data_IF_605042429603
#
_entry.id   IF_605042429603
#
_cell.length_a   1.000
_cell.length_b   1.000
_cell.length_c   1.000
_cell.angle_alpha   90.00
_cell.angle_beta   90.00
_cell.angle_gamma   90.00
#
_symmetry.space_group_name_H-M   'P 1'
#
loop_
_entity.id
_entity.type
_entity.pdbx_description
1 polymer ?
#
# COMPACT_ATOMS: atom_id res chain seq x y z
N UNK A 1 -10.90 14.43 10.04
CA UNK A 1 -10.57 14.88 11.07
C UNK A 1 -9.25 15.34 11.11
N UNK A 2 -8.44 16.59 12.52
CA UNK A 2 -7.39 16.92 12.06
C UNK A 2 -6.88 16.43 12.57
N UNK A 3 -5.50 15.90 12.40
CA UNK A 3 -4.54 15.09 12.76
C UNK A 3 -3.66 16.19 14.01
N UNK A 4 -4.26 15.34 15.08
CA UNK A 4 -3.67 16.71 16.79
C UNK A 4 -2.39 16.08 17.00
N UNK A 5 -1.47 16.97 17.08
CA UNK A 5 0.05 16.90 17.29
C UNK A 5 -0.19 16.26 18.88
N UNK A 6 0.56 15.29 19.26
CA UNK A 6 0.49 14.62 20.39
C UNK A 6 2.15 14.59 20.55
N UNK A 7 2.75 15.18 21.79
CA UNK A 7 3.61 14.97 22.83
C UNK A 7 5.22 14.23 22.71
N UNK A 8 5.83 15.73 22.81
CA UNK A 8 7.89 15.35 22.77
C UNK A 8 8.29 13.80 22.79
N UNK A 9 8.47 13.20 22.06
CA UNK A 9 9.79 12.49 22.21
C UNK A 9 10.96 13.22 21.99
N UNK A 10 11.89 12.82 23.44
CA UNK A 10 12.91 13.25 23.02
C UNK A 10 13.34 13.62 21.61
N UNK A 11 13.93 15.01 21.14
CA UNK A 11 14.44 15.46 20.09
C UNK A 11 15.13 14.94 19.78
N UNK A 12 15.16 13.57 18.82
CA UNK A 12 16.24 12.60 18.31
C UNK A 12 17.26 13.35 17.80
N UNK A 13 18.61 13.37 17.46
CA UNK A 13 19.26 14.43 16.17
C UNK A 13 19.38 14.20 15.05
N UNK A 14 18.38 14.58 14.62
CA UNK A 14 17.79 14.20 12.99
C UNK A 14 19.26 14.17 12.45
N UNK A 15 19.24 12.98 11.41
CA UNK A 15 20.30 13.00 10.56
C UNK A 15 20.48 14.14 9.36
N UNK A 16 21.80 14.00 9.02
CA UNK A 16 22.41 15.43 8.71
C UNK A 16 22.73 15.23 6.84
N UNK A 17 22.87 13.84 6.43
CA UNK A 17 23.48 13.30 5.52
C UNK A 17 22.55 11.56 5.10
N UNK A 18 22.54 11.17 4.12
CA UNK A 18 22.70 9.22 4.03
C UNK A 18 23.72 8.22 4.08
N UNK A 19 24.38 9.22 4.09
CA UNK A 19 26.00 8.13 5.10
C UNK A 19 25.64 7.77 6.24
N UNK A 20 25.01 9.08 6.98
CA UNK A 20 24.92 8.96 8.51
C UNK A 20 23.91 8.05 9.06
N UNK A 21 22.47 7.84 7.82
CA UNK A 21 21.75 7.03 8.18
C UNK A 21 22.07 5.61 7.35
N UNK A 22 23.15 5.33 6.71
CA UNK A 22 23.56 3.82 6.44
C UNK A 22 24.87 3.84 7.61
N UNK A 23 25.58 4.49 7.97
CA UNK A 23 26.09 3.84 9.14
C UNK A 23 25.44 3.69 10.63
N UNK A 24 24.35 4.40 10.52
CA UNK A 24 23.97 4.85 12.03
C UNK A 24 22.72 2.85 11.89
N UNK A 25 22.16 2.67 10.88
CA UNK A 25 21.45 1.73 10.89
C UNK A 25 21.36 0.58 10.50
N UNK A 26 22.43 0.28 9.00
CA UNK A 26 22.86 -0.55 7.95
C UNK A 26 24.08 -1.36 8.56
N UNK A 27 24.81 -0.62 8.90
CA UNK A 27 26.40 -1.32 9.25
C UNK A 27 27.60 -1.28 7.68
N UNK A 28 27.08 -0.41 6.79
CA UNK A 28 27.62 -0.78 5.48
C UNK A 28 26.83 0.36 4.86
N UNK A 29 27.39 0.35 3.26
CA UNK A 29 27.00 1.38 2.36
C UNK A 29 26.24 0.42 1.33
N UNK A 30 25.23 1.28 0.29
CA UNK A 30 24.73 0.37 -0.17
C UNK A 30 25.89 0.85 -1.91
N UNK A 31 25.45 0.12 -3.38
CA UNK A 31 26.02 0.99 -4.60
C UNK A 31 25.98 2.46 -4.25
N UNK A 32 27.76 3.06 -4.56
CA UNK A 32 27.35 4.17 -5.15
C UNK A 32 26.16 4.84 -5.95
N UNK A 33 25.65 4.16 -7.36
CA UNK A 33 24.56 4.71 -7.42
C UNK A 33 23.17 4.59 -7.06
N UNK A 34 23.45 3.74 -5.72
CA UNK A 34 22.30 3.89 -4.49
C UNK A 34 22.29 5.15 -3.90
N UNK A 35 23.60 5.46 -3.96
CA UNK A 35 23.72 6.07 -2.58
C UNK A 35 23.31 7.73 -3.35
N UNK A 36 24.06 7.87 -4.14
CA UNK A 36 23.91 9.56 -5.18
C UNK A 36 22.21 9.15 -5.25
N UNK A 37 21.34 8.47 -5.36
CA UNK A 37 19.74 8.88 -5.99
C UNK A 37 19.60 8.78 -4.22
N UNK A 38 19.71 8.44 -3.11
CA UNK A 38 19.17 8.46 -1.73
C UNK A 38 19.40 10.07 -1.62
N UNK A 39 20.81 10.43 -2.08
CA UNK A 39 21.35 12.04 -1.35
C UNK A 39 20.15 12.87 -1.54
N UNK A 40 19.22 12.99 -2.75
CA UNK A 40 17.86 13.49 -3.17
C UNK A 40 16.82 13.59 -1.84
N UNK A 41 17.09 12.74 -0.94
CA UNK A 41 16.20 12.70 0.39
C UNK A 41 16.84 14.03 1.10
N UNK A 42 17.97 14.38 1.11
CA UNK A 42 18.13 15.41 1.91
C UNK A 42 17.63 16.52 1.75
N UNK A 43 17.39 17.03 1.17
CA UNK A 43 16.40 17.97 0.16
C UNK A 43 14.97 17.90 0.21
N UNK A 44 14.72 16.60 1.08
CA UNK A 44 12.82 16.45 0.72
C UNK A 44 11.96 17.24 2.24
N UNK A 45 10.99 17.67 2.53
CA UNK A 45 10.35 18.28 3.35
C UNK A 45 10.64 17.27 4.36
N UNK A 46 10.23 17.36 5.94
CA UNK A 46 10.62 16.93 7.08
C UNK A 46 9.38 15.45 7.15
N UNK A 47 8.44 15.40 6.74
CA UNK A 47 7.67 14.26 6.58
C UNK A 47 8.25 13.32 5.51
N UNK A 48 8.83 13.57 4.29
CA UNK A 48 10.04 12.76 3.97
C UNK A 48 10.62 12.13 4.26
N UNK A 49 11.55 13.17 5.36
CA UNK A 49 12.78 12.19 5.62
C UNK A 49 12.67 11.93 6.81
N UNK A 50 11.62 11.77 7.53
CA UNK A 50 11.16 11.01 9.20
C UNK A 50 10.62 9.63 8.46
N UNK A 51 10.24 9.37 7.24
CA UNK A 51 9.72 8.80 6.70
C UNK A 51 10.77 7.50 6.22
N UNK A 52 11.97 8.26 5.56
CA UNK A 52 13.09 7.70 5.30
C UNK A 52 13.88 6.96 6.63
N UNK A 53 13.73 7.84 7.87
CA UNK A 53 14.20 7.16 8.87
C UNK A 53 14.09 6.05 9.46
N UNK A 54 12.68 6.27 9.47
CA UNK A 54 11.73 4.89 9.97
C UNK A 54 12.44 3.86 8.63
N UNK A 55 12.35 4.05 7.97
CA UNK A 55 12.61 2.86 7.00
C UNK A 55 13.70 2.66 7.23
N UNK A 56 14.98 3.36 7.12
CA UNK A 56 16.04 2.23 7.92
C UNK A 56 16.36 1.54 9.47
N UNK A 57 15.55 2.23 10.02
CA UNK A 57 15.02 1.48 11.34
C UNK A 57 14.28 -0.19 11.41
N UNK A 58 13.52 -0.52 10.28
CA UNK A 58 12.64 -1.43 10.09
C UNK A 58 13.94 -2.04 9.02
N UNK A 59 14.89 -1.41 8.00
CA UNK A 59 15.67 -2.34 7.82
C UNK A 59 16.69 -3.07 8.46
N UNK A 60 17.34 -1.88 9.97
CA UNK A 60 18.40 -2.51 10.88
C UNK A 60 17.71 -3.52 11.12
N UNK A 61 16.18 -3.16 12.09
CA UNK A 61 15.55 -4.72 12.52
C UNK A 61 15.32 -5.76 12.01
N UNK A 62 15.05 -5.53 10.88
CA UNK A 62 15.00 -6.91 9.88
C UNK A 62 16.28 -7.39 9.32
N UNK A 63 17.35 -6.75 9.86
CA UNK A 63 19.00 -7.30 9.30
C UNK A 63 19.26 -7.14 7.84
N UNK A 64 18.49 -6.10 7.00
CA UNK A 64 18.62 -5.96 6.23
C UNK A 64 20.41 -5.70 5.64
N UNK A 65 20.54 -6.07 4.30
CA UNK A 65 21.72 -6.41 3.90
C UNK A 65 22.16 -4.64 2.95
N UNK A 66 22.80 -4.13 3.52
CA UNK A 66 22.90 -2.80 2.56
C UNK A 66 23.37 -2.99 1.47
N UNK A 67 23.92 -3.88 0.90
CA UNK A 67 24.06 -4.74 -0.76
C UNK A 67 23.04 -4.50 -1.27
N UNK A 68 21.81 -5.18 -0.64
CA UNK A 68 20.33 -5.54 -1.64
C UNK A 68 19.61 -4.25 -1.37
N UNK A 69 20.60 -3.09 -1.29
CA UNK A 69 19.99 -1.78 -1.32
C UNK A 69 19.89 -1.24 -3.10
N UNK A 70 19.65 -1.44 -3.79
CA UNK A 70 19.09 -1.18 -5.49
C UNK A 70 18.91 0.51 -5.55
N UNK A 71 19.45 1.05 -6.66
CA UNK A 71 19.11 2.45 -6.91
C UNK A 71 17.44 2.27 -7.28
N UNK A 72 16.97 1.34 -7.48
CA UNK A 72 15.39 0.92 -7.80
C UNK A 72 14.20 1.48 -6.46
N UNK A 73 15.04 0.88 -5.35
CA UNK A 73 14.32 0.90 -3.92
C UNK A 73 14.93 2.21 -3.59
N UNK A 74 16.16 2.77 -3.95
CA UNK A 74 16.48 4.26 -3.44
C UNK A 74 15.50 5.43 -4.48
N UNK A 75 14.81 5.17 -5.66
CA UNK A 75 14.20 5.73 -5.92
C UNK A 75 13.05 5.84 -5.54
N UNK A 76 12.24 5.11 -5.32
CA UNK A 76 10.96 4.87 -4.28
C UNK A 76 11.15 6.03 -3.16
N UNK A 77 12.00 5.76 -2.00
CA UNK A 77 12.51 7.01 -1.39
C UNK A 77 12.31 8.45 -1.42
N UNK A 78 13.06 8.62 -2.77
CA UNK A 78 13.70 9.71 -3.27
C UNK A 78 12.29 10.52 -4.18
N UNK A 79 11.49 9.38 -4.80
CA UNK A 79 10.68 10.32 -5.99
C UNK A 79 9.41 10.18 -5.67
N UNK A 80 8.96 8.90 -5.64
CA UNK A 80 7.62 7.99 -5.41
C UNK A 80 7.10 8.66 -4.14
N UNK A 81 8.11 8.03 -2.59
CA UNK A 81 7.04 8.44 -1.58
C UNK A 81 7.04 10.05 -1.12
N UNK A 82 7.97 11.03 -2.03
CA UNK A 82 7.56 12.56 -1.74
C UNK A 82 6.01 12.72 -2.30
N UNK A 83 5.69 11.79 -3.19
CA UNK A 83 4.30 12.30 -3.97
C UNK A 83 3.41 11.46 -3.97
N UNK A 84 3.75 10.36 -2.63
CA UNK A 84 2.64 9.25 -2.13
C UNK A 84 2.23 9.75 -0.63
N UNK A 85 2.91 10.50 0.21
CA UNK A 85 2.90 10.83 1.61
C UNK A 85 1.79 12.09 1.40
N UNK A 86 0.57 12.11 2.60
CA UNK A 86 -0.31 12.97 2.87
C UNK A 86 0.52 14.46 3.01
N UNK A 87 1.55 15.11 2.63
CA UNK A 87 2.15 16.22 3.16
C UNK A 87 2.52 16.62 1.87
N UNK A 88 1.96 15.62 0.04
CA UNK A 88 2.12 16.44 -0.81
C UNK A 88 0.58 16.82 -1.27
N UNK A 89 -0.30 16.51 -0.37
CA UNK A 89 -1.87 16.60 -0.79
C UNK A 89 -2.60 17.54 0.25
N UNK A 90 -2.24 18.14 1.11
CA UNK A 90 -2.49 18.92 2.43
C UNK A 90 -2.56 18.25 3.47
N UNK A 91 -1.99 17.09 3.59
CA UNK A 91 -2.25 15.83 4.93
C UNK A 91 -3.80 15.03 4.39
N UNK A 92 -4.08 15.18 3.27
CA UNK A 92 -5.53 13.84 3.00
C UNK A 92 -4.35 12.84 2.70
N UNK A 93 -5.01 11.81 3.01
CA UNK A 93 -4.66 10.42 2.57
C UNK A 93 -4.92 10.31 1.00
N UNK A 94 -4.19 10.10 0.83
CA UNK A 94 -4.04 9.74 -0.95
C UNK A 94 -4.88 8.08 -0.92
N UNK A 95 -6.07 8.60 -2.02
CA UNK A 95 -7.06 7.82 -1.99
C UNK A 95 -6.56 6.58 -3.22
N UNK A 96 -5.82 6.53 -3.22
CA UNK A 96 -4.60 5.73 -3.85
C UNK A 96 -5.34 3.99 -3.99
N UNK A 97 -5.55 3.50 -5.37
CA UNK A 97 -6.12 2.04 -5.59
C UNK A 97 -5.58 1.73 -6.93
N UNK A 98 -5.54 0.45 -7.35
CA UNK A 98 -5.03 0.20 -8.23
C UNK A 98 -6.09 -1.98 -8.92
N UNK A 99 -6.07 -1.77 -9.95
CA UNK A 99 -6.60 -3.00 -10.14
C UNK A 99 -5.74 -4.25 -9.85
N UNK A 100 -6.33 -5.29 -9.02
CA UNK A 100 -5.86 -6.46 -8.85
C UNK A 100 -4.93 -6.46 -7.20
N UNK A 101 -5.49 -5.26 -7.06
CA UNK A 101 -4.66 -5.38 -5.79
C UNK A 101 -5.03 -6.38 -4.39
N UNK A 102 -6.02 -6.23 -4.43
CA UNK A 102 -6.42 -7.41 -3.34
C UNK A 102 -6.77 -9.20 -3.85
N UNK A 103 -6.43 -9.31 -4.68
CA UNK A 103 -6.63 -10.69 -5.70
C UNK A 103 -6.52 -12.17 -4.57
N UNK A 104 -5.59 -12.20 -4.11
CA UNK A 104 -5.02 -13.12 -3.23
C UNK A 104 -5.74 -12.91 -1.39
N UNK A 105 -6.24 -11.17 -1.15
CA UNK A 105 -7.20 -11.23 -0.16
C UNK A 105 -8.23 -11.93 -0.42
N UNK A 106 -8.47 -11.38 -1.51
CA UNK A 106 -10.03 -12.17 -1.88
C UNK A 106 -10.35 -13.70 -2.18
N UNK A 107 -9.37 -14.12 -2.39
CA UNK A 107 -8.92 -15.75 -2.43
C UNK A 107 -8.71 -16.03 -1.35
N UNK A 108 -8.16 -15.54 0.12
CA UNK A 108 -8.01 -15.73 1.50
C UNK A 108 -9.35 -15.85 1.99
N UNK A 109 -10.26 -15.16 1.87
CA UNK A 109 -11.46 -14.95 2.48
C UNK A 109 -12.43 -15.67 1.84
N UNK A 110 -12.54 -16.37 0.78
CA UNK A 110 -13.18 -17.34 0.16
C UNK A 110 -12.62 -19.03 0.84
N UNK A 111 -11.06 -18.92 1.02
CA UNK A 111 -10.68 -19.99 1.81
C UNK A 111 -10.44 -20.05 3.25
N UNK A 112 -10.92 -19.28 3.76
CA UNK A 112 -10.55 -18.90 5.17
C UNK A 112 -10.99 -20.23 6.22
N UNK A 113 -10.05 -20.42 7.23
CA UNK A 113 -10.68 -21.65 8.25
C UNK A 113 -11.12 -20.70 9.76
N UNK A 114 -10.91 -19.57 9.64
CA UNK A 114 -11.47 -19.00 10.62
C UNK A 114 -12.97 -18.17 11.08
N UNK A 115 -13.61 -18.14 9.56
CA UNK A 115 -14.72 -18.30 9.66
C UNK A 115 -15.66 -18.61 8.33
N UNK A 116 -17.10 -18.98 8.49
CA UNK A 116 -17.66 -19.76 7.52
C UNK A 116 -18.89 -18.48 7.27
N UNK A 117 -18.84 -18.00 5.97
CA UNK A 117 -19.82 -16.92 5.67
C UNK A 117 -20.48 -17.65 4.42
N UNK A 118 -21.96 -16.99 5.13
CA UNK A 118 -23.13 -16.93 4.02
C UNK A 118 -23.62 -16.29 2.51
N UNK A 119 -24.42 -16.41 1.78
CA UNK A 119 -24.75 -15.77 0.78
C UNK A 119 -25.67 -14.68 1.99
N UNK A 120 -25.40 -12.94 1.28
CA UNK A 120 -25.67 -11.80 1.64
C UNK A 120 -24.97 -11.48 2.95
N UNK A 121 -23.71 -11.87 3.40
CA UNK A 121 -22.75 -11.53 3.86
C UNK A 121 -22.56 -10.21 3.83
N UNK A 122 -22.13 -9.17 4.68
CA UNK A 122 -21.81 -7.71 4.30
C UNK A 122 -20.18 -7.82 4.46
N UNK A 123 -19.69 -7.57 3.50
CA UNK A 123 -18.11 -6.85 3.28
C UNK A 123 -18.14 -5.29 3.66
N UNK A 124 -17.64 -4.52 4.86
CA UNK A 124 -17.26 -3.22 4.38
C UNK A 124 -15.75 -3.16 4.41
N UNK A 125 -15.64 -2.70 3.07
CA UNK A 125 -14.22 -2.19 2.14
C UNK A 125 -13.84 -0.78 3.04
N UNK A 126 -13.75 -0.36 4.01
CA UNK A 126 -12.72 0.86 4.75
C UNK A 126 -11.56 1.40 4.13
N UNK A 127 -11.97 2.55 3.94
CA UNK A 127 -10.82 3.45 2.85
C UNK A 127 -10.77 2.56 1.75
N UNK A 128 -11.86 2.48 1.22
CA UNK A 128 -12.11 1.92 -0.44
C UNK A 128 -11.57 2.80 -1.65
N UNK A 129 -10.93 4.11 -0.75
CA UNK A 129 -10.58 5.19 -2.16
C UNK A 129 -11.04 5.64 -3.20
N UNK A 130 -10.29 6.19 -4.08
CA UNK A 130 -11.31 6.36 -5.43
C UNK A 130 -10.12 6.98 -6.30
N UNK A 131 -10.64 6.14 -7.92
CA UNK A 131 -11.17 5.06 -7.91
C UNK A 131 -12.01 3.72 -6.85
N UNK A 132 -12.52 3.36 -6.62
CA UNK A 132 -13.07 2.95 -5.36
C UNK A 132 -12.84 0.91 -6.33
N UNK A 133 -11.65 0.76 -7.06
CA UNK A 133 -11.50 -0.22 -7.63
C UNK A 133 -11.12 -1.61 -6.96
N UNK A 134 -10.78 -1.46 -5.79
CA UNK A 134 -11.00 -2.49 -4.91
C UNK A 134 -12.63 -3.26 -4.31
N UNK A 135 -12.95 -2.37 -4.64
CA UNK A 135 -14.42 -2.13 -3.29
C UNK A 135 -15.14 -3.11 -4.83
N UNK A 136 -15.22 -2.45 -6.08
CA UNK A 136 -15.35 -3.14 -7.54
C UNK A 136 -15.22 -4.80 -7.40
N UNK A 137 -13.86 -4.66 -7.45
CA UNK A 137 -13.38 -6.43 -7.98
C UNK A 137 -13.76 -7.26 -6.72
N UNK A 138 -14.28 -6.98 -5.08
CA UNK A 138 -14.38 -7.61 -4.53
C UNK A 138 -15.94 -8.01 -5.03
N UNK A 139 -16.76 -6.94 -5.20
CA UNK A 139 -18.28 -7.23 -5.52
C UNK A 139 -18.41 -8.34 -6.65
N UNK A 140 -17.46 -7.99 -7.83
CA UNK A 140 -17.18 -9.62 -8.85
C UNK A 140 -16.51 -10.55 -7.73
N UNK A 141 -15.73 -10.66 -7.11
CA UNK A 141 -15.20 -12.03 -6.42
C UNK A 141 -16.20 -12.28 -5.43
N UNK A 142 -17.41 -11.60 -5.14
CA UNK A 142 -18.42 -12.00 -4.02
C UNK A 142 -19.95 -11.33 -4.44
N UNK A 143 -20.38 -12.07 -5.59
CA UNK A 143 -21.52 -11.75 -6.23
C UNK A 143 -22.91 -12.37 -5.54
N UNK A 144 -22.45 -13.25 -4.37
CA UNK A 144 -23.69 -13.43 -3.10
C UNK A 144 -23.20 -12.86 -2.16
N UNK A 145 -22.54 -11.74 -2.14
CA UNK A 145 -22.59 -10.73 -0.61
C UNK A 145 -22.56 -9.38 -0.98
N UNK A 146 -23.10 -8.15 -0.16
CA UNK A 146 -23.24 -7.35 -0.08
C UNK A 146 -21.97 -6.38 0.30
N UNK A 147 -21.73 -5.47 -0.73
CA UNK A 147 -20.08 -5.05 -0.99
C UNK A 147 -20.41 -3.70 -0.07
N UNK A 148 -19.92 -3.10 0.65
CA UNK A 148 -20.06 -1.99 1.29
C UNK A 148 -19.02 -0.75 1.29
N UNK A 149 -18.37 0.07 -0.03
CA UNK A 149 -17.46 0.44 0.06
C UNK A 149 -17.34 1.95 0.97
N UNK A 150 -16.39 2.10 1.82
CA UNK A 150 -16.27 3.38 2.74
C UNK A 150 -15.05 4.19 3.03
N UNK A 151 -15.50 5.64 2.36
CA UNK A 151 -14.01 6.52 2.38
C UNK A 151 -14.75 7.57 3.49
N UNK A 152 -14.00 8.22 4.01
CA UNK A 152 -14.49 9.48 4.98
C UNK A 152 -14.51 10.49 3.56
N UNK A 153 -14.28 10.68 2.37
CA UNK A 153 -14.23 11.90 1.22
C UNK A 153 -14.32 10.93 -0.02
N UNK A 154 -15.43 11.37 -0.69
CA UNK A 154 -15.54 11.36 -1.74
C UNK A 154 -16.06 12.47 -2.73
N UNK A 155 -15.12 12.51 -3.79
CA UNK A 155 -14.85 14.04 -4.44
C UNK A 155 -16.15 13.75 -5.43
N UNK A 156 -16.69 15.23 -5.65
CA UNK A 156 -17.60 15.57 -6.48
C UNK A 156 -17.39 15.37 -8.06
N UNK A 157 -16.05 15.62 -8.23
CA UNK A 157 -16.04 15.72 -9.30
C UNK A 157 -14.54 14.61 -9.41
N UNK A 158 -14.65 13.90 -10.80
CA UNK A 158 -13.24 13.44 -11.40
C UNK A 158 -13.26 13.97 -13.05
N UNK A 159 -11.98 14.19 -13.30
CA UNK A 159 -11.54 14.76 -14.65
C UNK A 159 -10.76 14.23 -15.25
N UNK A 160 -10.81 13.42 -16.41
CA UNK A 160 -9.93 12.83 -17.14
C UNK A 160 -9.15 14.13 -18.12
N UNK A 161 -8.04 14.21 -17.99
CA UNK A 161 -7.33 14.72 -19.41
C UNK A 161 -7.13 13.83 -20.34
N UNK A 162 -6.48 14.35 -21.53
CA UNK A 162 -6.75 14.02 -23.29
C UNK A 162 -5.52 12.53 -22.96
N UNK A 163 -4.96 12.34 -22.04
CA UNK A 163 -4.12 11.30 -21.67
C UNK A 163 -4.63 10.10 -20.75
N UNK A 164 -5.52 10.24 -20.37
CA UNK A 164 -6.06 9.42 -19.47
C UNK A 164 -6.22 9.64 -18.13
N UNK A 165 -5.39 10.70 -17.53
CA UNK A 165 -4.74 10.40 -16.69
C UNK A 165 -6.00 11.46 -15.73
N UNK A 166 -6.14 11.07 -14.73
CA UNK A 166 -7.24 11.74 -14.17
C UNK A 166 -6.98 12.65 -12.48
N UNK A 167 -7.55 13.90 -12.48
CA UNK A 167 -7.72 14.05 -11.03
C UNK A 167 -8.84 14.83 -10.35
N UNK A 168 -9.14 13.87 -8.98
CA UNK A 168 -10.40 14.23 -7.77
C UNK A 168 -10.57 15.54 -7.40
N UNK A 169 -11.31 16.26 -7.85
CA UNK A 169 -12.00 18.00 -7.44
C UNK A 169 -12.57 17.42 -6.52
N UNK A 170 -13.01 18.67 -5.31
CA UNK A 170 -14.02 19.02 -4.83
C UNK A 170 -14.97 19.80 -5.62
N UNK A 171 -16.27 20.07 -4.55
CA UNK A 171 -17.28 21.23 -4.89
C UNK A 171 -16.88 22.44 -5.73
N UNK A 172 -15.67 22.82 -5.21
CA UNK A 172 -15.29 24.24 -5.47
C UNK A 172 -14.40 23.70 -7.17
N UNK A 173 -14.12 22.78 -7.43
CA UNK A 173 -13.08 22.60 -8.46
C UNK A 173 -11.93 22.52 -8.22
N UNK A 174 -11.36 22.55 -6.56
CA UNK A 174 -10.05 22.47 -6.36
C UNK A 174 -9.52 21.05 -6.50
N UNK A 175 -8.34 20.86 -7.11
CA UNK A 175 -7.86 19.70 -7.39
C UNK A 175 -7.39 18.89 -5.90
N UNK A 176 -8.37 17.60 -5.72
CA UNK A 176 -7.17 17.21 -4.50
C UNK A 176 -6.88 16.12 -4.08
N UNK A 177 -6.02 15.23 -5.14
CA UNK A 177 -5.49 14.35 -5.93
C UNK A 177 -5.42 13.87 -7.46
N UNK A 178 -4.60 13.49 -8.04
CA UNK A 178 -4.25 13.02 -9.14
C UNK A 178 -3.50 12.16 -9.11
N UNK A 179 -3.73 11.31 -10.48
CA UNK A 179 -2.90 10.38 -10.39
C UNK A 179 -2.51 9.55 -12.00
N UNK A 180 -1.76 9.23 -12.90
CA UNK A 180 -0.83 8.87 -13.77
C UNK A 180 -1.89 7.74 -14.64
N UNK A 181 -2.32 7.60 -15.56
CA UNK A 181 -3.38 6.56 -15.85
C UNK A 181 -2.16 5.01 -16.06
N UNK A 182 -1.13 6.01 -16.90
CA UNK A 182 -0.18 4.59 -16.89
C UNK A 182 0.92 4.96 -16.59
N UNK A 183 2.04 3.88 -16.12
CA UNK A 183 3.37 4.07 -15.79
C UNK A 183 3.92 5.29 -16.18
N UNK A 184 4.06 5.22 -17.88
CA UNK A 184 4.86 6.02 -18.69
C UNK A 184 4.31 7.13 -18.24
N UNK A 185 3.39 8.04 -17.92
CA UNK A 185 2.61 9.16 -17.59
C UNK A 185 3.59 9.92 -16.08
N UNK A 186 3.50 8.96 -15.07
CA UNK A 186 3.35 9.26 -13.45
C UNK A 186 4.88 9.84 -13.60
N UNK A 187 6.11 9.72 -14.01
CA UNK A 187 7.21 11.01 -14.04
C UNK A 187 6.80 12.44 -14.70
N UNK A 188 6.27 12.37 -15.92
CA UNK A 188 5.73 13.64 -16.19
C UNK A 188 4.70 14.50 -15.29
N UNK A 189 3.75 13.61 -14.98
CA UNK A 189 2.75 14.12 -13.89
C UNK A 189 3.22 14.62 -12.48
N UNK A 190 4.19 14.10 -12.35
CA UNK A 190 4.40 14.31 -10.73
C UNK A 190 6.07 15.15 -11.00
N UNK A 191 6.77 15.52 -12.17
CA UNK A 191 7.64 16.87 -12.04
C UNK A 191 7.67 17.95 -11.67
N UNK A 192 5.96 18.45 -12.30
CA UNK A 192 5.70 19.83 -11.77
C UNK A 192 4.57 19.74 -11.48
N UNK A 193 4.06 19.89 -10.13
CA UNK A 193 3.26 19.35 -9.23
C UNK A 193 2.03 20.44 -9.53
N UNK A 194 2.42 22.33 -9.71
CA UNK A 194 1.76 23.56 -9.80
C UNK A 194 1.33 23.39 -10.82
N UNK A 195 2.02 23.10 -12.39
CA UNK A 195 1.90 23.27 -13.67
C UNK A 195 0.77 22.26 -13.49
N UNK A 196 0.64 20.82 -12.87
CA UNK A 196 -0.19 19.61 -13.44
C UNK A 196 -1.64 20.62 -12.56
N UNK A 197 -1.56 20.83 -11.11
CA UNK A 197 -2.64 21.32 -10.46
C UNK A 197 -3.06 22.54 -11.76
N UNK A 198 -2.18 23.54 -12.28
CA UNK A 198 -3.30 24.49 -13.34
C UNK A 198 -3.92 24.28 -13.80
N UNK A 199 -3.37 23.21 -14.75
CA UNK A 199 -3.80 22.14 -16.24
C UNK A 199 -5.33 21.53 -15.49
N UNK A 200 -5.27 20.62 -14.82
CA UNK A 200 -6.77 19.92 -14.20
C UNK A 200 -7.36 21.20 -14.24
N UNK A 201 -6.95 22.27 -13.15
CA UNK A 201 -8.00 23.41 -13.16
C UNK A 201 -8.58 24.36 -14.68
N UNK A 202 -7.74 24.21 -15.19
CA UNK A 202 -7.86 25.22 -16.64
C UNK A 202 -8.89 24.04 -17.01
N UNK A 203 -8.59 22.52 -17.27
CA UNK A 203 -9.66 21.56 -18.00
C UNK A 203 -11.02 21.81 -17.45
N UNK A 204 -11.05 21.47 -15.98
CA UNK A 204 -12.59 22.07 -15.21
C UNK A 204 -13.04 23.17 -15.51
N UNK A 205 -12.37 23.94 -15.90
CA UNK A 205 -13.20 25.30 -15.96
C UNK A 205 -14.04 25.65 -17.23
N UNK A 206 -13.54 24.76 -18.56
CA UNK A 206 -13.50 24.76 -19.75
C UNK A 206 -14.95 23.87 -19.71
N UNK A 207 -14.87 22.86 -19.08
CA UNK A 207 -15.77 21.42 -18.85
C UNK A 207 -16.55 21.64 -18.18
N UNK A 208 -16.85 22.08 -16.96
CA UNK A 208 -17.90 22.64 -15.82
C UNK A 208 -19.14 23.43 -16.37
N UNK A 209 -19.49 24.02 -17.51
CA UNK A 209 -20.48 25.35 -18.16
C UNK A 209 -21.15 24.20 -18.88
N UNK A 210 -20.69 22.82 -19.62
CA UNK A 210 -21.14 22.18 -20.62
C UNK A 210 -22.06 20.85 -19.70
N UNK A 211 -21.46 20.75 -18.54
CA UNK A 211 -22.42 19.74 -17.58
C UNK A 211 -23.71 20.39 -17.45
N UNK A 212 -24.90 19.31 -17.72
CA UNK A 212 -26.30 19.72 -17.10
C UNK A 212 -26.35 20.17 -15.74
N UNK A 213 -27.32 20.59 -15.35
CA UNK A 213 -28.07 21.28 -13.75
C UNK A 213 -27.94 19.82 -13.09
N UNK A 214 -27.40 20.53 -12.11
CA UNK A 214 -27.00 19.40 -10.88
C UNK A 214 -27.95 18.68 -10.01
N UNK A 215 -28.27 17.70 -10.61
CA UNK A 215 -30.01 16.91 -10.56
C UNK A 215 -29.30 16.05 -9.62
N UNK A 216 -28.00 16.16 -8.59
CA UNK A 216 -27.42 14.64 -7.93
C UNK A 216 -27.18 13.58 -8.17
N UNK A 217 -27.23 13.37 -9.20
CA UNK A 217 -26.86 11.98 -10.71
C UNK A 217 -26.00 12.35 -11.29
N UNK A 218 -25.11 11.25 -11.46
CA UNK A 218 -24.47 11.30 -12.72
C UNK A 218 -24.21 11.93 -13.64
N UNK A 219 -23.67 12.82 -14.14
CA UNK A 219 -23.46 13.50 -15.04
C UNK A 219 -22.15 13.25 -15.56
N UNK A 220 -22.05 13.77 -17.43
CA UNK A 220 -20.56 13.66 -18.16
C UNK A 220 -20.45 15.04 -19.23
N UNK A 221 -19.50 15.71 -19.10
CA UNK A 221 -19.24 16.68 -19.99
C UNK A 221 -17.99 16.06 -21.15
N UNK A 222 -17.54 15.96 -22.27
CA UNK A 222 -16.45 15.96 -23.07
C UNK A 222 -16.22 16.88 -23.91
N UNK A 223 -14.69 17.33 -23.92
CA UNK A 223 -14.10 17.88 -24.75
C UNK A 223 -12.85 18.12 -25.09
N UNK A 224 -12.60 17.86 -26.51
CA UNK A 224 -10.89 17.57 -26.68
C UNK A 224 -10.56 16.70 -26.48
N UNK A 225 -10.60 15.64 -26.36
CA UNK A 225 -10.90 14.45 -25.61
C UNK A 225 -10.17 14.67 -24.00
N UNK A 226 -11.16 15.70 -22.98
CA UNK A 226 -10.90 15.54 -21.75
C UNK A 226 -12.39 15.18 -21.58
N UNK A 227 -12.61 14.71 -20.38
CA UNK A 227 -13.81 14.16 -19.95
C UNK A 227 -13.60 14.84 -18.38
N UNK A 228 -15.14 15.46 -18.54
CA UNK A 228 -15.61 15.70 -16.47
C UNK A 228 -16.70 14.75 -16.54
N UNK A 229 -16.84 14.42 -15.08
CA UNK A 229 -17.94 13.33 -14.47
C UNK A 229 -18.06 13.89 -12.84
N UNK A 230 -19.22 14.76 -13.02
CA UNK A 230 -19.91 14.20 -11.86
C UNK A 230 -20.71 13.09 -11.21
N UNK A 231 -20.67 13.63 -9.74
CA UNK A 231 -21.05 12.20 -9.09
C UNK A 231 -21.12 11.12 -9.34
N UNK A 232 -19.83 11.19 -9.29
CA UNK A 232 -18.80 9.52 -10.30
C UNK A 232 -19.07 8.35 -9.82
N UNK A 233 -19.45 8.17 -7.95
CA UNK A 233 -19.42 6.92 -7.54
C UNK A 233 -20.54 5.94 -8.06
N UNK A 234 -21.87 6.79 -8.38
CA UNK A 234 -23.04 5.83 -9.13
C UNK A 234 -22.28 5.02 -10.45
N UNK A 235 -21.61 5.60 -10.96
CA UNK A 235 -21.02 4.58 -12.34
C UNK A 235 -20.13 3.69 -12.11
N UNK A 236 -20.03 3.48 -10.62
CA UNK A 236 -19.41 2.21 -9.95
C UNK A 236 -20.59 1.34 -9.29
N UNK A 237 -21.02 1.71 -8.45
CA UNK A 237 -22.15 0.82 -8.12
C UNK A 237 -22.92 0.02 -8.68
N UNK A 238 -23.35 -1.18 -8.15
CA UNK A 238 -24.17 -2.14 -8.72
C UNK A 238 -24.98 -3.19 -8.31
N UNK A 239 -25.57 -3.55 -8.21
CA UNK A 239 -26.53 -4.64 -7.38
C UNK A 239 -26.23 -5.29 -5.91
N UNK A 240 -24.99 -5.44 -5.86
CA UNK A 240 -24.50 -6.21 -4.73
C UNK A 240 -23.42 -5.22 -4.10
N UNK A 241 -23.17 -4.28 -4.66
CA UNK A 241 -22.33 -2.96 -4.72
C UNK A 241 -22.79 -1.16 -4.29
N UNK A 242 -22.51 -0.87 -3.18
CA UNK A 242 -22.75 0.41 -2.64
C UNK A 242 -21.92 1.09 -2.01
N UNK A 243 -21.82 2.56 -1.95
CA UNK A 243 -20.85 3.28 -1.22
C UNK A 243 -21.27 4.26 -0.55
N UNK A 244 -20.86 4.45 0.99
CA UNK A 244 -20.70 5.23 2.01
C UNK A 244 -19.94 6.31 2.25
N UNK A 245 -20.02 7.34 2.38
CA UNK A 245 -18.84 8.24 2.68
C UNK A 245 -18.66 8.00 4.58
N UNK A 246 -17.89 7.17 5.01
CA UNK A 246 -17.48 6.95 6.41
C UNK A 246 -16.31 6.25 6.30
N UNK A 247 -15.74 6.65 7.40
CA UNK A 247 -15.10 5.98 7.76
C UNK A 247 -14.68 5.16 9.13
N UNK A 248 -13.54 4.64 9.63
CA UNK A 248 -13.20 4.15 11.28
C UNK A 248 -14.08 5.53 11.79
N UNK A 249 -15.14 4.81 13.15
CA UNK A 249 -15.67 5.90 14.05
C UNK A 249 -16.60 6.40 13.44
N UNK A 250 -17.33 6.39 12.20
CA UNK A 250 -18.64 6.52 11.86
C UNK A 250 -19.74 6.04 11.73
N UNK A 251 -20.70 7.13 12.45
CA UNK A 251 -21.80 6.36 12.63
C UNK A 251 -22.79 6.18 11.22
N UNK A 252 -23.72 5.02 11.09
CA UNK A 252 -24.36 4.82 10.11
C UNK A 252 -23.55 3.66 9.04
N UNK A 253 -22.47 3.54 9.23
CA UNK A 253 -22.00 2.10 8.69
C UNK A 253 -22.73 1.29 8.96
N UNK A 254 -22.77 -0.32 8.31
CA UNK A 254 -23.59 -1.26 8.46
C UNK A 254 -22.89 -2.50 9.59
N UNK A 255 -23.40 -3.00 10.43
CA UNK A 255 -22.88 -4.47 10.44
C UNK A 255 -22.62 -5.15 9.96
N UNK A 256 -21.32 -5.93 9.74
CA UNK A 256 -20.21 -6.68 8.96
C UNK A 256 -20.33 -7.76 9.61
N UNK A 257 -20.25 -9.04 8.47
CA UNK A 257 -19.87 -10.18 8.75
C UNK A 257 -17.78 -10.39 8.47
N UNK A 258 -17.73 -8.96 7.58
CA UNK A 258 -16.20 -9.07 7.20
C UNK A 258 -16.20 -7.46 7.50
N UNK A 259 -14.84 -6.67 8.21
CA UNK A 259 -14.37 -5.83 7.54
C UNK A 259 -12.86 -5.79 7.32
N UNK A 260 -12.91 -5.18 5.89
CA UNK A 260 -11.44 -5.26 5.47
C UNK A 260 -10.56 -3.82 5.53
N UNK A 261 -9.90 -3.47 5.92
CA UNK A 261 -8.77 -2.34 5.74
C UNK A 261 -7.49 -2.23 5.19
N UNK A 262 -7.23 -2.23 3.60
CA UNK A 262 -5.73 -2.36 3.31
C UNK A 262 -5.17 -0.73 2.57
N UNK A 263 -3.93 -0.51 3.52
CA UNK A 263 -3.05 0.81 3.14
C UNK A 263 -3.76 2.29 3.66
N UNK A 264 -4.65 1.66 5.12
CA UNK A 264 -5.18 2.59 5.62
C UNK A 264 -4.57 2.99 7.10
N UNK A 265 -4.48 1.98 7.46
CA UNK A 265 -4.03 2.27 9.20
C UNK A 265 -2.98 2.63 9.22
N UNK A 266 -1.65 2.28 8.42
CA UNK A 266 -0.54 2.96 8.29
C UNK A 266 -0.10 4.31 8.31
N UNK A 267 -1.39 5.31 7.85
CA UNK A 267 -1.30 6.13 7.83
C UNK A 267 -1.20 7.49 9.65
N UNK A 268 -2.36 6.09 10.06
CA UNK A 268 -2.61 6.61 11.54
C UNK A 268 -2.06 6.32 12.98
N UNK A 269 -1.76 7.23 13.99
CA UNK A 269 -0.54 6.50 14.95
C UNK A 269 -1.11 5.55 16.01
N UNK A 270 -0.63 5.21 17.39
CA UNK A 270 -1.28 4.40 17.96
C UNK A 270 -2.88 3.78 18.37
N UNK A 271 -2.69 5.39 18.54
CA UNK A 271 -4.26 5.58 19.25
C UNK A 271 -5.33 5.92 18.63
N UNK A 272 -5.35 6.28 17.36
CA UNK A 272 -6.41 6.13 16.07
C UNK A 272 -6.69 4.89 16.41
N UNK A 273 -5.71 3.91 15.82
CA UNK A 273 -5.38 2.74 15.98
C UNK A 273 -6.38 1.50 17.39
N UNK A 274 -6.28 2.04 18.54
CA UNK A 274 -6.83 1.26 19.67
C UNK A 274 -8.37 2.11 19.02
N UNK A 275 -8.42 2.99 18.90
CA UNK A 275 -10.11 3.78 18.69
C UNK A 275 -10.54 3.01 17.54
N UNK A 276 -9.82 2.76 16.36
CA UNK A 276 -10.33 1.90 15.33
C UNK A 276 -10.88 0.32 15.75
N UNK A 277 -9.91 -0.28 16.33
CA UNK A 277 -9.85 -1.46 16.66
C UNK A 277 -10.72 -1.65 17.74
N UNK A 278 -11.21 -0.82 18.39
CA UNK A 278 -12.11 -0.91 19.32
C UNK A 278 -13.87 -0.44 18.38
N UNK A 279 -13.68 0.14 17.10
CA UNK A 279 -15.30 0.46 16.50
C UNK A 279 -15.22 -0.71 15.96
N UNK A 280 -14.22 -1.45 15.43
CA UNK A 280 -14.43 -2.86 14.54
C UNK A 280 -15.08 -3.77 14.99
N UNK A 281 -14.58 -3.82 16.62
CA UNK A 281 -15.18 -4.88 17.39
C UNK A 281 -16.68 -4.56 17.50
N UNK A 282 -17.20 -3.32 17.81
CA UNK A 282 -18.40 -2.95 17.62
C UNK A 282 -19.23 -3.08 16.32
N UNK A 283 -18.59 -2.83 15.22
CA UNK A 283 -19.32 -3.35 13.97
C UNK A 283 -19.70 -4.89 13.67
N UNK A 284 -18.30 -5.59 13.51
CA UNK A 284 -18.49 -7.15 13.55
C UNK A 284 -19.62 -7.73 14.50
N UNK A 285 -19.94 -8.57 13.31
CA UNK A 285 -21.06 -9.63 13.86
C UNK A 285 -20.38 -10.91 14.76
N UNK A 286 -20.27 -11.47 15.76
CA UNK A 286 -19.79 -12.50 16.38
C UNK A 286 -19.07 -13.47 15.26
N UNK A 287 -17.80 -13.90 15.46
CA UNK A 287 -17.32 -14.54 14.53
C UNK A 287 -16.76 -14.32 13.73
N UNK A 288 -17.28 -12.80 12.99
CA UNK A 288 -17.10 -12.35 11.84
C UNK A 288 -15.54 -11.74 11.92
N UNK A 289 -14.84 -11.33 10.89
CA UNK A 289 -13.14 -10.92 10.60
C UNK A 289 -13.15 -9.56 10.18
N UNK A 290 -12.07 -8.93 10.92
CA UNK A 290 -11.30 -8.23 10.58
C UNK A 290 -9.74 -8.50 9.77
N UNK A 291 -9.66 -7.71 8.53
CA UNK A 291 -8.57 -8.30 7.76
C UNK A 291 -7.68 -6.44 7.66
N UNK A 292 -6.47 -6.59 7.89
CA UNK A 292 -5.90 -5.47 8.15
C UNK A 292 -4.37 -5.33 7.56
N UNK A 293 -4.40 -4.49 6.69
CA UNK A 293 -2.34 -4.34 6.60
C UNK A 293 -2.50 -3.78 5.76
N UNK A 294 -1.20 -4.20 4.62
CA UNK A 294 -0.65 -3.53 3.55
C UNK A 294 -1.00 -4.50 2.52
N UNK A 295 -1.13 -4.48 1.12
CA UNK A 295 -1.11 -4.92 -0.16
C UNK A 295 -1.14 -4.22 -1.20
N UNK A 296 -0.38 -4.40 -1.85
CA UNK A 296 0.12 -3.59 -3.21
C UNK A 296 -0.71 -4.28 -4.81
N UNK A 297 -0.62 -4.04 -5.49
CA UNK A 297 -0.68 -4.43 -7.01
C UNK A 297 -0.96 -6.01 -7.12
N UNK A 298 -1.69 -6.84 -7.82
CA UNK A 298 -1.68 -8.71 -7.04
C UNK A 298 -1.03 -8.85 -6.33
N UNK A 299 -1.05 -8.63 -5.03
CA UNK A 299 -0.94 -8.73 -3.64
C UNK A 299 1.11 -8.50 -3.09
N UNK A 300 1.64 -8.02 -3.92
CA UNK A 300 2.64 -7.61 -4.09
C UNK A 300 3.11 -7.23 -2.26
N UNK A 301 4.23 -6.98 -1.56
CA UNK A 301 4.69 -6.76 -0.31
C UNK A 301 3.71 -7.14 0.54
N UNK A 302 2.64 -8.00 0.23
CA UNK A 302 1.22 -7.99 1.39
C UNK A 302 1.36 -8.55 2.82
N UNK A 303 1.42 -7.60 3.91
CA UNK A 303 1.42 -8.04 5.29
C UNK A 303 0.63 -7.56 5.88
N UNK A 304 -0.19 -8.67 6.34
CA UNK A 304 -1.44 -7.83 7.11
C UNK A 304 -2.32 -8.96 8.63
N UNK A 305 -2.87 -8.53 9.19
CA UNK A 305 -3.54 -8.93 10.12
C UNK A 305 -4.56 -9.90 10.20
N UNK A 306 -5.45 -10.72 10.57
CA UNK A 306 -6.54 -11.22 10.68
C UNK A 306 -7.02 -11.44 12.09
N UNK A 307 -8.18 -10.55 12.36
CA UNK A 307 -8.59 -10.55 13.47
C UNK A 307 -9.92 -11.41 13.32
N UNK A 308 -10.53 -12.12 14.51
CA UNK A 308 -12.05 -12.53 15.00
C UNK A 308 -12.47 -12.02 15.80
N UNK A 309 -14.03 -11.83 15.89
CA UNK A 309 -14.56 -10.87 16.76
C UNK A 309 -14.83 -12.37 17.75
N UNK A 310 -14.65 -12.29 19.09
CA UNK A 310 -14.75 -13.37 19.99
C UNK A 310 -14.99 -12.49 21.11
N UNK A 311 -16.28 -12.68 21.97
CA UNK A 311 -16.94 -11.86 23.09
C UNK A 311 -16.73 -10.80 23.29
N UNK A 312 -17.24 -9.60 22.20
CA UNK A 312 -16.84 -8.18 21.84
C UNK A 312 -15.67 -7.79 21.85
N UNK A 313 -14.63 -8.92 21.48
CA UNK A 313 -13.12 -8.37 21.15
C UNK A 313 -12.78 -8.69 20.15
N UNK A 314 -11.65 -8.13 19.21
CA UNK A 314 -10.49 -8.75 18.31
C UNK A 314 -9.96 -9.37 18.89
N UNK A 315 -10.07 -10.91 18.44
CA UNK A 315 -8.56 -11.73 18.73
C UNK A 315 -7.58 -12.40 17.65
N UNK A 316 -6.56 -11.52 17.50
CA UNK A 316 -5.81 -11.97 16.76
C UNK A 316 -5.87 -13.53 16.15
N UNK A 317 -6.10 -14.08 14.79
CA UNK A 317 -5.57 -15.57 14.53
C UNK A 317 -4.16 -15.84 13.90
N UNK A 318 -4.11 -14.76 12.85
CA UNK A 318 -3.18 -15.18 11.99
C UNK A 318 -2.24 -13.47 11.62
N UNK A 319 -0.87 -13.38 11.51
CA UNK A 319 -0.50 -12.42 10.83
C UNK A 319 0.48 -13.21 9.96
N UNK A 320 0.29 -12.69 8.32
CA UNK A 320 0.85 -13.16 7.23
C UNK A 320 1.35 -12.05 6.41
N UNK A 321 2.08 -12.59 5.54
CA UNK A 321 2.85 -12.00 4.42
C UNK A 321 3.61 -12.75 3.61
N UNK A 322 4.02 -11.92 2.24
CA UNK A 322 4.45 -12.93 0.99
C UNK A 322 6.20 -13.03 1.09
N UNK A 323 6.11 -13.64 0.51
CA UNK A 323 7.74 -14.13 0.89
C UNK A 323 8.43 -13.50 0.11
N UNK A 324 7.83 -12.91 -0.77
CA UNK A 324 9.04 -11.80 -1.43
C UNK A 324 9.83 -10.85 -0.22
N UNK A 325 8.96 -10.20 0.36
CA UNK A 325 9.45 -9.11 1.44
C UNK A 325 10.36 -9.41 2.08
N UNK A 326 10.94 -11.03 2.08
CA UNK A 326 12.13 -11.14 2.80
C UNK A 326 13.37 -10.26 2.14
N UNK A 327 13.57 -9.94 0.80
CA UNK A 327 14.65 -9.06 0.62
C UNK A 327 13.92 -7.46 -0.38
N UNK A 328 12.61 -7.45 -0.15
CA UNK A 328 12.13 -6.17 -1.13
C UNK A 328 10.83 -5.77 -0.06
N UNK A 329 10.60 -5.31 0.86
CA UNK A 329 9.83 -4.47 1.65
C UNK A 329 10.54 -3.09 1.48
N UNK A 330 8.93 -2.39 1.08
CA UNK A 330 9.18 -0.94 0.82
C UNK A 330 8.75 -0.26 2.17
N UNK A 331 8.58 -0.97 3.38
CA UNK A 331 9.46 -0.31 4.33
C UNK A 331 8.40 0.75 4.89
N UNK A 332 7.18 0.96 4.00
CA UNK A 332 5.82 2.36 4.33
C UNK A 332 5.38 2.06 5.76
N UNK A 333 5.83 2.82 6.59
CA UNK A 333 5.21 3.13 8.06
C UNK A 333 5.49 4.74 8.09
N UNK A 334 4.12 5.48 9.02
CA UNK A 334 4.32 7.00 9.04
C UNK A 334 4.16 7.36 10.64
N UNK A 335 4.16 6.07 11.24
CA UNK A 335 4.55 6.33 12.68
C UNK A 335 5.25 5.47 13.31
N UNK A 336 5.87 5.79 14.41
CA UNK A 336 6.86 4.82 15.12
C UNK A 336 5.97 3.63 15.69
N UNK A 337 5.97 2.21 15.59
CA UNK A 337 5.67 1.63 16.11
C UNK A 337 4.26 0.79 15.27
N UNK A 338 4.11 1.26 14.04
CA UNK A 338 3.35 0.57 13.03
C UNK A 338 3.13 -0.83 12.93
N UNK A 339 1.90 -1.38 13.39
CA UNK A 339 1.58 -2.61 14.01
C UNK A 339 2.61 -3.59 13.04
N UNK A 340 1.85 -3.87 11.73
CA UNK A 340 1.91 -4.72 10.42
C UNK A 340 3.35 -4.91 10.07
N UNK A 341 3.88 -3.85 9.95
CA UNK A 341 5.49 -2.93 9.35
C UNK A 341 6.53 -3.70 10.13
N UNK A 342 6.64 -3.33 11.67
CA UNK A 342 7.14 -3.41 12.71
C UNK A 342 7.22 -5.31 12.55
N UNK A 343 6.05 -5.73 13.05
CA UNK A 343 5.95 -7.39 13.02
C UNK A 343 6.40 -8.07 11.62
N UNK A 344 6.27 -7.45 10.47
CA UNK A 344 7.44 -7.97 9.81
C UNK A 344 8.81 -7.73 9.76
N UNK A 345 9.54 -6.87 10.18
CA UNK A 345 10.37 -6.64 10.18
C UNK A 345 10.94 -7.62 11.01
N UNK A 346 10.53 -7.64 11.93
CA UNK A 346 11.07 -8.95 13.21
C UNK A 346 10.92 -9.93 12.54
N UNK A 347 10.21 -10.62 11.64
CA UNK A 347 9.60 -11.96 11.39
C UNK A 347 10.84 -11.93 9.76
N UNK A 348 11.32 -10.60 9.29
CA UNK A 348 12.15 -11.21 8.32
C UNK A 348 13.31 -10.90 8.62
N UNK A 349 13.68 -10.36 10.22
CA UNK A 349 14.92 -10.22 10.86
C UNK A 349 15.03 -11.98 11.29
N UNK A 350 13.98 -12.42 11.82
CA UNK A 350 14.01 -13.70 12.27
C UNK A 350 15.02 -15.01 10.86
N UNK A 351 13.94 -14.60 9.57
CA UNK A 351 14.27 -15.04 8.18
C UNK A 351 15.80 -15.19 7.77
N UNK A 352 16.18 -13.85 7.92
CA UNK A 352 17.59 -13.56 7.28
C UNK A 352 18.52 -13.92 8.47
N UNK A 353 18.14 -14.65 9.50
CA UNK A 353 19.21 -14.94 10.31
C UNK A 353 19.73 -16.44 10.36
N UNK A 354 18.63 -17.13 9.56
CA UNK A 354 18.92 -18.46 8.78
C UNK A 354 19.60 -18.02 7.73
N UNK A 355 20.97 -18.46 7.63
CA UNK A 355 22.28 -18.44 6.50
C UNK A 355 21.93 -19.23 5.48
N UNK A 356 21.82 -20.67 5.93
CA UNK A 356 21.39 -21.45 4.49
C UNK A 356 19.93 -20.82 3.62
N UNK A 357 18.78 -20.83 4.34
CA UNK A 357 17.65 -19.95 3.98
C UNK A 357 18.07 -19.32 2.93
N UNK A 358 19.03 -17.89 3.81
CA UNK A 358 18.74 -16.49 2.83
C UNK A 358 20.41 -16.51 1.96
N UNK A 359 21.75 -17.49 2.02
CA UNK A 359 21.60 -17.60 0.32
C UNK A 359 21.19 -18.48 -0.47
N UNK A 360 20.32 -19.60 -0.51
CA UNK A 360 19.63 -19.56 -1.14
C UNK A 360 18.79 -19.09 -1.76
N UNK A 361 18.02 -18.19 -0.91
CA UNK A 361 17.20 -17.83 -1.25
C UNK A 361 17.55 -16.24 -2.07
N UNK A 362 18.55 -15.56 -1.53
CA UNK A 362 19.26 -14.30 -2.44
C UNK A 362 19.92 -15.09 -3.81
N UNK A 363 20.84 -16.02 -3.54
CA UNK A 363 21.13 -16.90 -4.81
C UNK A 363 19.99 -17.15 -6.48
N UNK A 364 18.85 -17.34 -5.80
CA UNK A 364 17.88 -17.32 -6.61
C UNK A 364 17.20 -16.48 -7.09
N UNK A 365 17.31 -14.86 -6.04
CA UNK A 365 16.46 -13.88 -6.20
C UNK A 365 17.78 -12.91 -7.29
N UNK A 366 18.60 -13.38 -7.25
CA UNK A 366 19.85 -12.85 -7.79
C UNK A 366 19.67 -13.09 -9.51
N UNK A 367 19.67 -14.45 -9.62
CA UNK A 367 19.45 -15.18 -10.55
C UNK A 367 18.41 -13.91 -11.61
N UNK A 368 17.50 -14.81 -10.67
CA UNK A 368 16.15 -14.37 -11.75
C UNK A 368 16.10 -12.37 -11.96
N UNK A 369 16.86 -11.63 -10.73
CA UNK A 369 16.35 -10.22 -11.30
C UNK A 369 17.84 -9.99 -12.58
N UNK A 370 18.69 -10.83 -12.26
CA UNK A 370 20.00 -10.63 -13.77
C UNK A 370 19.00 -11.43 -15.05
N UNK A 371 18.65 -12.22 -15.11
CA UNK A 371 18.07 -12.99 -15.72
C UNK A 371 16.58 -11.85 -16.60
N UNK A 372 16.05 -11.27 -16.03
CA UNK A 372 15.31 -10.41 -16.02
C UNK A 372 15.41 -9.00 -16.17
N UNK A 373 17.02 -8.94 -16.47
CA UNK A 373 17.34 -7.52 -16.33
C UNK A 373 16.52 -6.27 -15.68
N UNK A 374 16.83 -6.46 -14.26
CA UNK A 374 16.13 -5.47 -13.33
C UNK A 374 17.20 -5.23 -12.26
N UNK A 375 18.12 -6.22 -11.83
CA UNK A 375 19.15 -5.86 -11.34
C UNK A 375 20.21 -6.52 -11.23
N UNK A 376 21.58 -6.20 -11.47
CA UNK A 376 22.76 -7.42 -11.03
C UNK A 376 23.66 -6.81 -9.96
N UNK A 377 24.45 -7.51 -9.39
CA UNK A 377 25.35 -7.58 -8.68
C UNK A 377 27.30 -6.94 -9.02
N UNK A 378 27.37 -5.69 -8.36
CA UNK A 378 28.89 -5.22 -8.96
C UNK A 378 29.87 -5.60 -8.20
N UNK A 379 31.42 -5.47 -9.00
CA UNK A 379 32.32 -6.06 -8.14
C UNK A 379 32.34 -6.11 -6.18
N UNK A 380 31.19 -5.48 -5.69
CA UNK A 380 31.54 -5.15 -4.50
C UNK A 380 30.54 -6.11 -3.78
N UNK A 381 29.39 -6.71 -4.53
CA UNK A 381 28.63 -7.43 -4.41
C UNK A 381 27.12 -6.27 -4.34
N UNK A 382 27.19 -5.22 -4.51
CA UNK A 382 25.91 -4.34 -4.08
C UNK A 382 25.55 -4.45 -5.66
N UNK A 383 23.92 -4.35 -5.56
CA UNK A 383 22.92 -3.96 -6.40
C UNK A 383 23.35 -3.24 -7.33
N UNK A 384 23.02 -2.81 -8.58
CA UNK A 384 23.09 -1.75 -9.13
C UNK A 384 21.87 -1.95 -11.00
N UNK A 385 21.76 -1.18 -11.28
CA UNK A 385 21.25 -0.74 -12.92
C UNK A 385 22.00 -1.88 -13.76
N UNK A 386 21.73 -2.85 -14.41
CA UNK A 386 22.43 -3.62 -15.33
C UNK A 386 22.44 -2.88 -16.61
N UNK A 387 23.65 -3.28 -17.71
CA UNK A 387 23.75 -2.20 -18.82
C UNK A 387 22.39 -1.58 -19.85
N UNK A 388 21.81 -2.60 -19.45
CA UNK A 388 20.80 -2.88 -20.38
C UNK A 388 19.72 -2.69 -19.98
N UNK A 389 19.14 -1.81 -18.78
CA UNK A 389 17.90 -2.48 -18.03
C UNK A 389 16.30 -2.36 -18.83
N UNK A 390 15.77 -3.55 -18.10
CA UNK A 390 14.21 -3.55 -18.76
C UNK A 390 13.62 -2.26 -18.51
N UNK A 391 12.96 -1.69 -19.79
CA UNK A 391 12.08 -0.88 -19.96
C UNK A 391 10.96 -0.82 -18.76
N UNK A 392 11.12 0.63 -18.11
CA UNK A 392 10.52 0.75 -16.98
C UNK A 392 8.67 0.64 -17.05
N UNK A 393 8.04 0.53 -18.28
CA UNK A 393 6.72 0.20 -18.19
C UNK A 393 6.59 -1.67 -17.79
N UNK A 394 7.70 -2.21 -18.09
CA UNK A 394 7.40 -3.75 -18.07
C UNK A 394 7.83 -4.29 -16.36
N UNK A 395 8.89 -3.20 -16.00
CA UNK A 395 9.27 -3.62 -15.13
C UNK A 395 8.23 -4.31 -13.44
N UNK A 396 7.29 -3.78 -13.54
CA UNK A 396 6.24 -4.36 -12.42
C UNK A 396 5.20 -5.69 -12.74
N UNK A 397 5.08 -5.81 -13.95
CA UNK A 397 4.84 -7.18 -14.64
C UNK A 397 5.78 -8.54 -14.32
N UNK A 398 6.80 -8.34 -14.55
CA UNK A 398 8.11 -9.16 -14.31
C UNK A 398 8.61 -8.82 -13.09
N UNK A 399 8.61 -8.31 -11.97
CA UNK A 399 8.28 -8.28 -10.34
C UNK A 399 7.63 -9.31 -10.35
N UNK A 400 6.47 -9.05 -10.84
CA UNK A 400 5.24 -10.12 -10.15
C UNK A 400 4.97 -11.80 -10.49
N UNK A 401 6.23 -11.87 -11.84
CA UNK A 401 6.23 -12.87 -12.10
C UNK A 401 7.49 -13.44 -10.95
N UNK A 402 8.29 -12.78 -11.12
CA UNK A 402 9.69 -13.12 -10.26
C UNK A 402 9.15 -13.36 -8.64
N UNK A 403 8.43 -12.67 -8.27
CA UNK A 403 7.73 -12.99 -6.71
C UNK A 403 7.06 -14.35 -6.87
N UNK A 404 6.00 -14.85 -7.81
CA UNK A 404 5.15 -15.62 -7.84
C UNK A 404 6.21 -17.08 -7.87
N UNK A 405 7.05 -16.95 -8.43
CA UNK A 405 8.30 -17.95 -8.74
C UNK A 405 9.32 -18.06 -7.46
N UNK A 406 9.62 -16.62 -6.78
CA UNK A 406 10.07 -16.95 -5.21
C UNK A 406 9.19 -17.56 -4.32
N UNK A 407 7.93 -17.39 -4.52
CA UNK A 407 6.97 -17.45 -3.28
C UNK A 407 6.61 -19.22 -3.48
N UNK A 408 6.99 -19.91 -4.79
CA UNK A 408 6.44 -21.31 -5.41
C UNK A 408 7.63 -22.24 -4.64
N UNK A 409 8.80 -21.37 -4.33
CA UNK A 409 10.32 -22.24 -3.93
C UNK A 409 10.63 -22.12 -3.14
N UNK A 410 10.07 -20.67 -2.00
CA UNK A 410 10.83 -20.21 -0.35
C UNK A 410 9.31 -20.45 0.41
N UNK A 411 8.46 -20.18 -0.31
CA UNK A 411 6.94 -19.86 0.97
C UNK A 411 7.63 -21.19 2.20
N UNK A 412 7.48 -22.21 2.16
CA UNK A 412 7.22 -23.44 2.73
C UNK A 412 8.68 -23.55 2.95
N UNK A 413 9.45 -23.10 2.54
CA UNK A 413 11.10 -23.03 3.55
C UNK A 413 11.64 -22.36 4.66
N UNK A 414 10.52 -20.94 4.47
CA UNK A 414 9.88 -19.77 5.48
C UNK A 414 9.69 -20.53 6.55
N UNK A 415 8.58 -21.08 6.07
CA UNK A 415 7.58 -21.34 7.37
C UNK A 415 8.30 -22.42 7.99
N UNK A 416 9.21 -23.05 7.83
CA UNK A 416 10.20 -24.16 8.59
C UNK A 416 11.51 -23.57 9.13
N UNK A 417 12.04 -22.00 9.12
CA UNK A 417 12.87 -21.40 9.66
C UNK A 417 11.74 -20.85 10.39
N UNK A 418 10.63 -20.50 10.32
CA UNK A 418 10.22 -19.56 11.36
C UNK A 418 9.74 -20.71 12.54
N UNK A 419 9.32 -22.16 12.10
CA UNK A 419 8.90 -23.10 13.01
C UNK A 419 10.37 -23.29 13.77
N UNK A 420 11.42 -23.42 13.69
CA UNK A 420 12.72 -23.47 14.15
C UNK A 420 13.21 -22.87 15.28
N UNK A 421 12.79 -21.29 14.94
CA UNK A 421 12.62 -20.34 16.00
C UNK A 421 11.76 -20.33 17.06
N UNK A 422 10.85 -21.08 16.84
CA UNK A 422 9.86 -21.09 18.34
C UNK A 422 8.56 -20.94 17.83
N UNK A 423 8.35 -20.35 16.50
CA UNK A 423 7.12 -19.67 16.40
C UNK A 423 6.08 -20.72 15.53
N UNK A 424 4.36 -20.49 15.84
CA UNK A 424 3.39 -21.27 15.25
C UNK A 424 3.38 -20.53 13.94
N UNK A 425 4.25 -21.04 12.58
CA UNK A 425 3.96 -20.21 11.72
C UNK A 425 3.65 -21.92 10.62
N UNK A 426 2.90 -21.26 9.38
CA UNK A 426 2.28 -22.20 8.10
C UNK A 426 2.22 -21.66 6.92
N UNK A 427 1.95 -21.95 5.92
CA UNK A 427 1.79 -21.48 4.76
C UNK A 427 0.10 -21.26 4.08
N UNK A 428 -0.74 -20.24 4.51
CA UNK A 428 -2.17 -20.25 4.49
C UNK A 428 -2.48 -20.55 3.11
N UNK A 429 -3.62 -20.38 2.52
CA UNK A 429 -4.21 -21.05 1.63
C UNK A 429 -3.59 -20.25 0.25
N UNK A 430 -3.71 -19.04 0.28
CA UNK A 430 -3.27 -17.88 -0.77
C UNK A 430 -1.78 -18.32 -0.94
N UNK A 431 -0.90 -19.13 -0.39
CA UNK A 431 0.69 -19.22 -0.34
C UNK A 431 1.65 -17.75 0.81
N UNK A 432 1.08 -17.11 0.93
CA UNK A 432 1.55 -16.48 1.98
C UNK A 432 2.00 -17.46 3.56
N UNK A 433 2.88 -16.59 4.16
CA UNK A 433 3.47 -16.95 5.12
C UNK A 433 2.74 -16.26 6.24
N UNK A 434 2.17 -17.25 7.24
CA UNK A 434 1.18 -17.07 8.45
C UNK A 434 2.07 -17.56 9.35
N UNK A 435 1.59 -16.50 10.35
CA UNK A 435 1.83 -17.34 11.59
C UNK A 435 0.97 -16.94 12.84
N UNK A 436 0.56 -17.81 13.96
CA UNK A 436 -0.20 -17.54 15.03
C UNK A 436 0.39 -16.60 16.25
N UNK A 437 -1.06 -16.11 16.93
CA UNK A 437 -0.76 -15.95 18.44
C UNK A 437 -0.55 -16.76 19.10
#
# INVERSE_FOLDING_TARGET
>A
MQASGGTGTPERERWKNVEELCDRYLGGRPSEAALQVLRNAEQQRPEVRDFVERAFRLMALSKFDPRDFSPFVARFFTVIAPGILPGAWGGIVPPFTLPGRHRKIDAYLRANEWANFEPGTVLLDVGCGFPPQTSIEAAEAFPEWRIVGADPTFEQYLLYDERENYACLDRTGRVRYFQASRPEEFLPLYSDRDATIQHFSQAFAQLLPSLPTDEGTLSTAEHDGRRLVRHPLSAYERSNLTFVQGGFGSSGLPEAGVVRSFNVLIYYDADFRREAEEWVAQVLRPGGLFVCGRDDSESLNAHYSVYRSEGGRLVEKEFAFGVETVRHSVWFALHDGERETWRLAELLGTLRSDREFLHDYDTRLDALLAENRMAIRDEKGCLVEPPDPIEAARALPVYQEIAHEIEGEFADRAVSVLKRAGLHAWRNPVGHIAVGA
#
